data_IF_661816542936
#
_entry.id   IF_661816542936
#
_cell.length_a   1.000
_cell.length_b   1.000
_cell.length_c   1.000
_cell.angle_alpha   90.00
_cell.angle_beta   90.00
_cell.angle_gamma   90.00
#
_symmetry.space_group_name_H-M   'P 1'
#
loop_
_entity.id
_entity.type
_entity.pdbx_description
1 polymer ?
#
# COMPACT_ATOMS: atom_id res chain seq x y z
N UNK A 1 8.62 -22.87 -13.24
CA UNK A 1 9.55 -22.60 -12.00
C UNK A 1 9.84 -20.91 -11.79
N UNK A 2 10.56 -20.46 -12.80
CA UNK A 2 10.69 -18.93 -12.60
C UNK A 2 9.76 -18.05 -12.14
N UNK A 3 8.08 -17.82 -12.47
CA UNK A 3 6.95 -17.20 -12.19
C UNK A 3 7.06 -17.39 -10.65
N UNK A 4 6.96 -17.85 -9.98
CA UNK A 4 6.85 -18.42 -8.64
C UNK A 4 7.95 -17.64 -7.60
N UNK A 5 9.35 -17.66 -8.43
CA UNK A 5 10.36 -17.01 -7.97
C UNK A 5 10.03 -15.63 -8.19
N UNK A 6 9.94 -15.06 -8.83
CA UNK A 6 9.66 -13.72 -9.47
C UNK A 6 8.14 -12.86 -8.47
N UNK A 7 7.03 -13.94 -8.37
CA UNK A 7 6.08 -14.01 -7.51
C UNK A 7 6.51 -13.44 -5.91
N UNK A 8 7.12 -14.16 -5.29
CA UNK A 8 7.93 -13.77 -4.16
C UNK A 8 8.74 -12.66 -3.80
N UNK A 9 9.40 -12.52 -4.42
CA UNK A 9 10.63 -11.64 -4.63
C UNK A 9 9.77 -10.13 -4.57
N UNK A 10 8.49 -10.23 -5.78
CA UNK A 10 8.05 -8.87 -5.56
C UNK A 10 6.98 -9.03 -4.52
N UNK A 11 6.75 -9.84 -3.74
CA UNK A 11 5.50 -9.75 -2.58
C UNK A 11 6.76 -9.70 -1.35
N UNK A 12 7.78 -9.58 -1.23
CA UNK A 12 8.50 -9.04 -0.09
C UNK A 12 9.26 -8.25 -0.56
N UNK A 13 9.41 -7.45 -1.26
CA UNK A 13 9.57 -6.22 -1.61
C UNK A 13 8.34 -5.25 -1.65
N UNK A 14 7.13 -5.53 -2.08
CA UNK A 14 6.40 -4.42 -2.18
C UNK A 14 5.93 -4.48 -0.41
N UNK A 15 5.86 -5.72 0.39
CA UNK A 15 5.82 -5.59 2.03
C UNK A 15 6.85 -4.60 2.82
N UNK A 16 7.45 -4.60 2.28
CA UNK A 16 9.01 -3.75 2.40
C UNK A 16 8.67 -2.34 2.38
N UNK A 17 8.38 -1.93 1.06
CA UNK A 17 7.45 -1.13 0.73
C UNK A 17 6.19 -0.50 1.34
N UNK A 18 5.96 -0.82 1.86
CA UNK A 18 4.12 -0.85 2.33
C UNK A 18 4.79 -0.21 4.18
N UNK A 19 5.82 -1.22 4.50
CA UNK A 19 6.02 -0.67 6.12
C UNK A 19 6.91 0.86 5.53
N UNK A 20 7.87 1.23 4.66
CA UNK A 20 8.26 2.00 4.21
C UNK A 20 7.25 2.96 4.59
N UNK A 21 6.31 3.30 3.55
CA UNK A 21 5.13 3.97 2.97
C UNK A 21 4.25 4.30 4.66
N UNK A 22 4.01 3.39 5.10
CA UNK A 22 3.25 3.59 6.65
C UNK A 22 4.48 4.31 7.30
N UNK A 23 5.78 4.60 7.60
CA UNK A 23 6.71 5.45 8.07
C UNK A 23 6.38 6.43 8.10
N UNK A 24 6.23 6.73 6.25
CA UNK A 24 6.50 8.34 5.76
C UNK A 24 4.59 9.01 5.67
N UNK A 25 3.89 7.79 5.96
CA UNK A 25 2.53 8.62 5.81
C UNK A 25 1.77 7.89 7.06
N UNK A 26 1.92 8.12 8.47
CA UNK A 26 0.99 7.62 9.17
C UNK A 26 -0.23 7.99 9.62
N UNK A 27 -0.84 6.51 9.82
CA UNK A 27 -2.30 6.72 9.62
C UNK A 27 -3.17 6.40 8.34
N UNK A 28 -2.35 6.16 7.60
CA UNK A 28 -2.93 5.35 6.29
C UNK A 28 -3.29 3.94 6.15
N UNK A 29 -2.65 3.30 7.60
CA UNK A 29 -2.51 2.09 7.51
C UNK A 29 -1.81 1.21 6.55
N UNK A 30 -0.90 1.53 5.69
CA UNK A 30 0.03 0.59 4.66
C UNK A 30 0.63 -0.64 5.31
N UNK A 31 0.94 -0.56 5.81
CA UNK A 31 1.90 -2.00 6.34
C UNK A 31 0.84 -2.96 7.30
N UNK A 32 -0.83 -2.42 6.89
CA UNK A 32 -1.64 -3.23 7.77
C UNK A 32 -2.60 -3.86 6.38
N UNK A 33 -2.42 -3.22 5.42
CA UNK A 33 -3.61 -3.62 4.02
C UNK A 33 -2.65 -3.59 3.13
N UNK A 34 -0.90 -3.88 3.20
CA UNK A 34 -0.25 -3.71 1.91
C UNK A 34 -0.12 -2.90 0.53
N UNK A 35 -0.81 -1.85 0.69
CA UNK A 35 -1.29 -1.01 -0.53
C UNK A 35 -2.26 -1.99 -1.47
N UNK A 36 -3.31 -2.60 -0.47
CA UNK A 36 -4.84 -3.10 -0.84
C UNK A 36 -5.63 -1.56 -0.63
N UNK A 37 -6.77 -1.65 -1.83
CA UNK A 37 -7.49 -0.60 -1.64
C UNK A 37 -8.57 -1.13 -0.22
N UNK A 38 -8.47 -1.67 0.96
CA UNK A 38 -9.14 -2.02 1.96
C UNK A 38 -9.96 -1.03 2.44
N UNK A 39 -11.52 -1.29 3.01
CA UNK A 39 -12.22 -0.49 3.74
C UNK A 39 -11.63 0.86 4.73
N UNK A 40 -10.38 0.34 5.07
CA UNK A 40 -9.64 1.18 6.22
C UNK A 40 -8.69 2.10 5.48
N UNK A 41 -8.41 1.32 4.22
CA UNK A 41 -7.45 2.68 3.41
C UNK A 41 -9.15 3.72 3.14
N UNK A 42 -9.88 3.59 2.44
CA UNK A 42 -10.43 4.30 2.06
C UNK A 42 -11.04 5.52 3.14
N UNK A 43 -11.39 4.68 4.25
CA UNK A 43 -11.45 5.76 5.75
C UNK A 43 -10.50 6.43 6.06
N UNK A 44 -9.42 6.24 5.43
CA UNK A 44 -7.89 6.76 5.63
C UNK A 44 -7.52 8.04 4.87
N UNK A 45 -8.17 7.76 3.52
CA UNK A 45 -8.13 8.72 2.72
C UNK A 45 -9.07 9.77 2.99
N UNK A 46 -10.49 9.21 2.97
CA UNK A 46 -11.95 10.61 3.65
C UNK A 46 -11.07 10.80 4.60
N UNK A 47 -10.48 10.62 5.59
CA UNK A 47 -9.70 11.12 6.73
C UNK A 47 -8.54 12.39 6.73
N UNK A 48 -7.85 11.85 5.95
CA UNK A 48 -6.19 12.32 5.76
C UNK A 48 -6.19 12.92 4.45
N UNK A 49 -7.42 12.61 3.65
CA UNK A 49 -7.10 12.91 2.35
C UNK A 49 -6.23 12.23 1.21
N UNK A 50 -5.68 12.69 -0.18
CA UNK A 50 -4.85 11.86 -0.73
C UNK A 50 -3.86 12.28 -0.73
N UNK A 51 -2.57 11.00 -0.39
CA UNK A 51 -1.18 11.50 -0.57
C UNK A 51 -0.24 11.22 -2.00
N UNK A 52 0.79 11.94 -2.23
CA UNK A 52 1.38 11.55 -3.26
C UNK A 52 1.83 10.23 -3.74
N UNK A 53 1.50 9.38 -3.00
CA UNK A 53 1.65 8.16 -2.59
C UNK A 53 0.50 6.99 -3.95
N UNK A 54 -0.37 7.25 -3.46
CA UNK A 54 -1.95 7.09 -4.19
C UNK A 54 -1.84 7.38 -5.29
N UNK A 55 -1.71 6.12 -5.93
CA UNK A 55 -2.60 6.06 -7.44
C UNK A 55 -4.00 6.69 -7.53
N UNK A 56 -4.06 8.05 -8.20
CA UNK A 56 -5.04 8.69 -8.57
C UNK A 56 -6.31 7.66 -9.33
N UNK A 57 -5.70 6.62 -10.27
CA UNK A 57 -6.11 5.87 -10.78
C UNK A 57 -7.27 4.75 -10.44
N UNK A 58 -6.54 4.59 -9.09
CA UNK A 58 -7.40 3.57 -8.44
C UNK A 58 -8.15 4.08 -7.27
N UNK A 59 -8.28 5.10 -6.65
CA UNK A 59 -9.26 5.74 -6.07
C UNK A 59 -10.36 6.35 -6.65
N UNK A 60 -10.69 6.65 -7.86
CA UNK A 60 -12.14 6.69 -8.37
C UNK A 60 -12.85 5.66 -8.13
#
# INVERSE_FOLDING_TARGET
GNIAAASVVAKTWRDALMDGLDRLHPGYGFAQHKGYGTALHKQAIERLGLSPVHRRTFCE
#
